data_IF_142386962245
#
_entry.id   IF_142386962245
#
_cell.length_a   1.000
_cell.length_b   1.000
_cell.length_c   1.000
_cell.angle_alpha   90.00
_cell.angle_beta   90.00
_cell.angle_gamma   90.00
#
_symmetry.space_group_name_H-M   'P 1'
#
loop_
_entity.id
_entity.type
_entity.pdbx_description
1 polymer ?
#
# COMPACT_ATOMS: atom_id res chain seq x y z
N UNK A 1 -1.34 -10.17 -13.11
CA UNK A 1 -0.80 -9.82 -11.76
C UNK A 1 -0.04 -9.24 -11.21
N UNK A 2 -0.15 -8.08 -10.67
CA UNK A 2 0.87 -7.16 -10.31
C UNK A 2 1.38 -7.20 -8.71
N UNK A 3 2.94 -6.95 -8.63
CA UNK A 3 2.98 -7.18 -7.26
C UNK A 3 3.83 -5.73 -6.64
N UNK A 4 3.18 -5.04 -5.87
CA UNK A 4 3.68 -3.89 -5.28
C UNK A 4 4.07 -4.09 -3.78
N UNK A 5 5.24 -3.19 -3.06
CA UNK A 5 5.87 -3.29 -2.06
C UNK A 5 6.49 -2.20 -1.81
N UNK A 6 5.86 -1.60 -0.37
CA UNK A 6 5.87 -0.58 0.05
C UNK A 6 6.58 -1.03 1.73
N UNK A 7 7.33 -0.24 1.94
CA UNK A 7 8.25 -0.01 3.14
C UNK A 7 7.99 0.83 4.13
N UNK A 8 7.39 1.66 5.21
CA UNK A 8 7.35 2.52 5.92
C UNK A 8 7.72 2.41 7.34
N UNK A 9 8.10 4.05 7.68
CA UNK A 9 8.64 3.73 8.87
C UNK A 9 7.18 4.01 9.98
N UNK A 10 7.14 3.44 11.19
CA UNK A 10 5.87 3.41 11.73
C UNK A 10 5.95 4.68 12.68
N UNK A 11 6.95 4.66 13.03
CA UNK A 11 7.35 5.96 14.15
C UNK A 11 7.13 7.24 13.56
N UNK A 12 7.55 7.80 12.60
CA UNK A 12 7.58 8.78 11.77
C UNK A 12 6.28 9.17 10.55
N UNK A 13 5.71 8.30 10.68
CA UNK A 13 4.44 8.01 9.47
C UNK A 13 5.20 8.47 7.63
N UNK A 14 6.73 8.24 6.98
CA UNK A 14 7.54 9.06 6.61
C UNK A 14 7.21 7.37 5.83
N UNK A 15 7.15 6.96 4.70
CA UNK A 15 7.77 5.87 3.66
C UNK A 15 9.20 5.79 3.24
N UNK A 16 9.64 4.86 3.52
CA UNK A 16 11.27 4.74 3.62
C UNK A 16 11.80 4.58 2.12
N UNK A 17 11.15 3.74 1.80
CA UNK A 17 11.37 2.83 0.53
C UNK A 17 9.88 3.06 -0.84
N UNK A 18 9.69 3.46 -1.44
CA UNK A 18 8.66 2.81 -2.18
C UNK A 18 9.69 2.67 -3.54
N UNK A 19 9.92 0.99 -3.56
CA UNK A 19 10.89 0.70 -4.83
C UNK A 19 9.69 0.37 -5.80
N UNK A 20 9.81 1.15 -6.83
CA UNK A 20 8.61 0.48 -8.45
C UNK A 20 10.01 -0.25 -8.98
N UNK A 21 8.99 -1.55 -9.09
CA UNK A 21 9.52 -3.09 -9.42
C UNK A 21 9.57 -2.80 -10.87
N UNK A 22 8.37 -1.91 -11.45
CA UNK A 22 7.76 -1.48 -12.66
C UNK A 22 7.88 -0.32 -12.95
N UNK A 23 8.84 -0.07 -13.80
CA UNK A 23 8.99 1.54 -14.72
C UNK A 23 7.75 1.22 -16.28
N UNK A 24 6.60 0.92 -15.62
CA UNK A 24 5.62 1.02 -16.63
C UNK A 24 5.05 1.57 -16.59
N UNK A 25 5.04 3.57 -16.75
CA UNK A 25 4.45 4.62 -16.22
C UNK A 25 2.73 4.19 -17.52
N UNK A 26 1.66 4.89 -16.27
CA UNK A 26 0.47 4.57 -17.08
C UNK A 26 -0.37 3.12 -16.45
N UNK A 27 -0.36 2.28 -15.62
CA UNK A 27 -1.26 1.61 -14.98
C UNK A 27 -1.87 2.43 -14.06
N UNK A 28 -3.16 2.65 -14.40
CA UNK A 28 -4.47 3.49 -13.30
C UNK A 28 -4.75 1.99 -11.86
N UNK A 29 -4.26 0.52 -12.77
CA UNK A 29 -4.20 -0.21 -11.35
C UNK A 29 -2.81 -0.51 -10.60
N UNK A 30 -1.79 0.33 -10.79
CA UNK A 30 -0.72 0.47 -10.13
C UNK A 30 -0.90 1.45 -9.43
N UNK A 31 -1.11 3.14 -9.44
CA UNK A 31 -1.87 4.18 -9.12
C UNK A 31 -2.72 3.80 -7.79
N UNK A 32 -3.79 3.12 -8.30
CA UNK A 32 -4.97 2.72 -7.11
C UNK A 32 -4.22 1.93 -5.81
N UNK A 33 -3.38 0.79 -6.18
CA UNK A 33 -2.89 -0.03 -5.30
C UNK A 33 -2.10 0.60 -4.44
N UNK A 34 -1.30 1.48 -5.26
CA UNK A 34 -0.03 2.54 -4.24
C UNK A 34 -0.80 3.38 -2.80
N UNK A 35 -2.38 3.77 -3.95
CA UNK A 35 -2.54 5.28 -2.96
C UNK A 35 -3.62 3.94 -1.63
N UNK A 36 -3.72 2.70 -2.02
CA UNK A 36 -4.62 1.93 -0.67
C UNK A 36 -3.15 1.34 0.44
N UNK A 37 -1.98 1.31 -0.37
CA UNK A 37 -0.98 0.44 0.27
C UNK A 37 -0.73 1.98 1.22
N UNK A 38 -0.76 2.74 0.66
CA UNK A 38 0.12 4.44 1.93
C UNK A 38 -1.02 4.54 2.51
N UNK A 39 -2.70 4.80 2.56
CA UNK A 39 -3.58 4.29 3.45
C UNK A 39 -3.30 4.13 4.63
N UNK A 40 -3.28 2.38 3.97
CA UNK A 40 -3.37 1.48 5.17
C UNK A 40 -1.61 1.79 6.39
N UNK A 41 -0.71 2.21 5.40
CA UNK A 41 0.60 2.34 6.18
C UNK A 41 0.35 3.37 7.02
N UNK A 42 -0.52 4.34 7.07
CA UNK A 42 -0.81 5.65 7.66
C UNK A 42 -1.53 5.33 8.76
N UNK A 43 -2.55 4.61 8.50
CA UNK A 43 -3.73 4.02 9.91
C UNK A 43 -3.09 3.13 10.48
N UNK A 44 -2.02 2.07 10.40
CA UNK A 44 -1.11 1.54 10.63
C UNK A 44 -0.03 2.23 11.96
N UNK A 45 0.36 3.18 11.72
CA UNK A 45 1.25 4.65 11.91
C UNK A 45 0.24 4.98 13.15
N UNK A 46 -1.22 5.63 13.05
CA UNK A 46 -1.88 6.05 14.22
C UNK A 46 -2.02 4.75 14.80
N UNK A 47 -1.79 3.72 15.32
CA UNK A 47 -2.10 2.67 15.75
C UNK A 47 -3.33 1.56 15.78
N UNK A 48 -3.55 1.80 14.31
CA UNK A 48 -4.87 1.05 14.13
C UNK A 48 -3.95 -0.52 13.28
N UNK A 49 -4.84 -1.03 13.59
CA UNK A 49 -3.72 -2.55 13.05
C UNK A 49 -2.84 -3.06 14.02
N UNK A 50 -2.95 -3.48 15.19
CA UNK A 50 -1.91 -3.59 16.09
C UNK A 50 -1.48 -4.90 16.32
N UNK A 51 -1.57 -6.01 14.78
CA UNK A 51 -0.83 -7.28 14.71
C UNK A 51 0.33 -7.06 13.91
N UNK A 52 1.50 -7.77 14.52
CA UNK A 52 2.80 -7.63 13.67
C UNK A 52 2.96 -8.18 12.88
N UNK A 53 1.98 -9.08 12.32
CA UNK A 53 1.79 -9.48 10.55
C UNK A 53 -0.23 -9.94 10.37
N UNK A 54 -0.63 -9.55 9.14
CA UNK A 54 -2.07 -9.41 8.56
C UNK A 54 -2.39 -9.60 7.40
N UNK A 55 -3.22 -10.12 7.37
CA UNK A 55 -3.74 -10.09 5.51
C UNK A 55 -4.89 -9.39 5.62
N UNK A 56 -5.05 -8.15 4.93
CA UNK A 56 -6.23 -7.52 4.53
C UNK A 56 -6.70 -7.84 3.15
N UNK A 57 -8.25 -8.22 3.49
CA UNK A 57 -8.32 -8.81 1.84
C UNK A 57 -9.30 -7.15 1.98
N UNK A 58 -9.00 -6.27 0.25
CA UNK A 58 -9.24 -5.70 -0.41
C UNK A 58 -10.26 -5.81 -1.33
N UNK A 59 -11.70 -6.03 -1.33
CA UNK A 59 -12.28 -6.46 -2.59
C UNK A 59 -12.02 -5.15 -3.20
N UNK A 60 -11.93 -5.95 -4.53
CA UNK A 60 -11.81 -5.27 -6.06
C UNK A 60 -13.11 -4.97 -6.35
N UNK A 61 -14.22 -3.63 -6.42
CA UNK A 61 -15.57 -4.14 -6.83
C UNK A 61 -15.58 -2.84 -8.01
N UNK A 62 -14.68 -3.97 -9.25
CA UNK A 62 -14.59 -3.81 -10.85
C UNK A 62 -16.35 -2.85 -10.36
N UNK A 63 -17.00 -1.57 -10.70
CA UNK A 63 -18.21 -1.50 -11.05
C UNK A 63 -17.71 -1.64 -12.58
N UNK A 64 -18.83 -2.51 -13.47
CA UNK A 64 -19.22 -2.42 -14.79
C UNK A 64 -19.62 -1.04 -15.68
#
# INVERSE_FOLDING_TARGET
MVKLTIIGRLRDRLPLAQVPRYQNEENESFSYYKHQGEFILKEISRGALSLSRMTIRLDHHSFE
#
